data_IF_263726816843
#
_entry.id   IF_263726816843
#
_cell.length_a   1.000
_cell.length_b   1.000
_cell.length_c   1.000
_cell.angle_alpha   90.00
_cell.angle_beta   90.00
_cell.angle_gamma   90.00
#
_symmetry.space_group_name_H-M   'P 1'
#
loop_
_entity.id
_entity.type
_entity.pdbx_description
1 polymer ?
#
# COMPACT_ATOMS: atom_id res chain seq x y z
N UNK A 1 -39.34 43.63 -28.93
CA UNK A 1 -38.66 43.52 -27.28
C UNK A 1 -39.74 43.21 -26.46
N UNK A 2 -39.25 41.67 -26.25
CA UNK A 2 -38.86 40.44 -25.47
C UNK A 2 -38.83 41.43 -24.27
N UNK A 3 -39.62 40.15 -23.34
CA UNK A 3 -38.99 39.63 -22.41
C UNK A 3 -39.61 38.37 -22.52
N UNK A 4 -38.35 36.98 -22.06
CA UNK A 4 -38.58 35.98 -21.49
C UNK A 4 -38.40 35.60 -20.41
N UNK A 5 -39.75 34.97 -19.74
CA UNK A 5 -39.54 34.36 -18.44
C UNK A 5 -39.66 33.10 -18.33
N UNK A 6 -39.04 31.88 -18.41
CA UNK A 6 -37.71 31.98 -17.43
C UNK A 6 -38.39 30.90 -16.43
N UNK A 7 -38.28 29.63 -16.55
CA UNK A 7 -38.52 28.80 -15.33
C UNK A 7 -38.59 27.43 -15.75
N UNK A 8 -37.13 27.11 -16.19
CA UNK A 8 -36.40 25.74 -16.44
C UNK A 8 -35.83 25.14 -14.46
N UNK A 9 -36.80 24.16 -14.84
CA UNK A 9 -36.77 23.04 -13.04
C UNK A 9 -35.21 23.27 -12.62
N UNK A 10 -34.44 23.48 -11.60
CA UNK A 10 -33.34 23.10 -10.88
C UNK A 10 -34.04 21.92 -10.43
N UNK A 11 -33.37 20.59 -11.25
CA UNK A 11 -33.16 19.53 -10.78
C UNK A 11 -31.84 19.31 -9.43
N UNK A 12 -31.71 18.40 -8.24
CA UNK A 12 -30.75 18.66 -7.42
C UNK A 12 -29.58 18.11 -8.73
N UNK A 13 -28.28 18.60 -7.77
CA UNK A 13 -26.93 18.20 -8.63
C UNK A 13 -26.82 17.04 -8.70
N UNK A 14 -26.81 16.02 -9.81
CA UNK A 14 -25.88 15.05 -9.63
C UNK A 14 -24.46 15.08 -9.15
N UNK A 15 -24.60 14.52 -7.97
CA UNK A 15 -22.96 14.52 -7.37
C UNK A 15 -22.08 13.43 -8.40
N UNK A 16 -21.22 14.21 -9.09
CA UNK A 16 -20.83 13.79 -9.95
C UNK A 16 -20.14 12.80 -9.82
N UNK A 17 -20.32 12.02 -10.79
CA UNK A 17 -19.78 10.06 -11.14
C UNK A 17 -18.35 10.51 -11.30
N UNK A 18 -17.49 10.12 -10.20
CA UNK A 18 -16.22 10.09 -10.72
C UNK A 18 -15.43 9.27 -12.04
N UNK A 19 -15.13 9.85 -12.53
CA UNK A 19 -14.53 10.44 -13.97
C UNK A 19 -13.97 9.74 -14.46
N UNK A 20 -13.82 8.27 -13.33
CA UNK A 20 -12.91 6.58 -13.87
C UNK A 20 -14.14 5.93 -14.44
N UNK A 21 -15.66 6.19 -14.25
CA UNK A 21 -16.27 5.01 -15.34
C UNK A 21 -16.95 5.47 -16.86
N UNK A 22 -16.31 6.35 -17.56
CA UNK A 22 -16.33 6.87 -18.70
C UNK A 22 -15.01 6.22 -19.76
N UNK A 23 -14.05 5.54 -19.13
CA UNK A 23 -12.97 4.95 -19.87
C UNK A 23 -13.69 3.78 -20.19
N UNK A 24 -13.37 3.78 -21.62
CA UNK A 24 -13.51 2.71 -22.39
C UNK A 24 -12.67 1.46 -22.04
N UNK A 25 -13.07 0.56 -21.12
CA UNK A 25 -12.30 -0.60 -20.58
C UNK A 25 -11.75 -1.45 -21.80
N UNK A 26 -10.85 -1.17 -21.92
CA UNK A 26 -10.13 -2.02 -23.73
C UNK A 26 -9.89 -3.27 -23.05
N UNK A 27 -11.00 -4.25 -23.79
CA UNK A 27 -10.87 -5.35 -23.73
C UNK A 27 -9.36 -6.04 -23.12
N UNK A 28 -9.04 -6.87 -22.43
CA UNK A 28 -8.30 -7.87 -22.31
C UNK A 28 -7.63 -8.07 -23.24
N UNK A 29 -6.41 -8.32 -24.09
CA UNK A 29 -6.14 -10.30 -24.87
C UNK A 29 -6.70 -11.06 -24.13
N UNK A 30 -7.86 -11.76 -24.82
CA UNK A 30 -7.96 -13.40 -24.27
C UNK A 30 -7.24 -14.24 -23.45
N UNK A 31 -6.05 -14.17 -24.13
CA UNK A 31 -4.88 -15.39 -23.34
C UNK A 31 -4.36 -14.64 -22.28
N UNK A 32 -4.21 -12.91 -21.82
CA UNK A 32 -3.60 -12.58 -20.84
C UNK A 32 -4.83 -12.68 -19.88
N UNK A 33 -6.45 -12.62 -20.20
CA UNK A 33 -7.10 -12.78 -19.27
C UNK A 33 -7.25 -14.18 -18.59
N UNK A 34 -7.13 -14.86 -19.41
CA UNK A 34 -7.52 -16.47 -19.20
C UNK A 34 -5.99 -17.08 -18.03
N UNK A 35 -4.53 -16.53 -18.27
CA UNK A 35 -3.78 -16.20 -17.58
C UNK A 35 -3.55 -15.52 -16.12
N UNK A 36 -4.56 -14.69 -16.08
CA UNK A 36 -4.60 -13.77 -14.44
C UNK A 36 -5.62 -15.06 -13.80
N UNK A 37 -6.88 -15.19 -14.94
CA UNK A 37 -7.63 -16.07 -14.07
C UNK A 37 -7.16 -17.14 -13.46
N UNK A 38 -6.19 -18.07 -14.19
CA UNK A 38 -5.68 -19.29 -13.25
C UNK A 38 -4.73 -18.64 -12.39
N UNK A 39 -3.89 -17.71 -12.52
CA UNK A 39 -3.64 -17.19 -11.11
C UNK A 39 -4.06 -16.71 -9.92
N UNK A 40 -5.64 -16.27 -9.95
CA UNK A 40 -6.87 -15.97 -8.91
C UNK A 40 -7.08 -17.90 -8.77
N UNK A 41 -7.06 -18.47 -9.59
CA UNK A 41 -7.38 -20.22 -8.76
C UNK A 41 -6.70 -20.62 -8.46
N UNK A 42 -5.59 -20.66 -8.71
CA UNK A 42 -4.38 -21.14 -7.78
C UNK A 42 -3.94 -20.35 -6.79
N UNK A 43 -4.20 -19.06 -6.73
CA UNK A 43 -4.19 -18.39 -5.04
C UNK A 43 -5.53 -18.71 -4.35
N UNK A 44 -6.39 -19.61 -4.43
CA UNK A 44 -7.51 -20.07 -4.25
C UNK A 44 -8.56 -19.03 -4.24
N UNK A 45 -8.94 -18.25 -5.36
CA UNK A 45 -9.77 -17.16 -5.21
C UNK A 45 -11.03 -18.29 -5.92
N UNK A 46 -12.32 -18.00 -5.07
CA UNK A 46 -12.77 -18.79 -5.99
C UNK A 46 -14.40 -17.76 -6.01
N UNK A 47 -14.52 -16.61 -5.23
CA UNK A 47 -16.07 -16.20 -5.90
C UNK A 47 -15.09 -14.23 -5.93
N UNK A 48 -16.45 -13.46 -7.04
CA UNK A 48 -16.21 -12.45 -7.25
C UNK A 48 -17.42 -11.51 -6.03
N UNK A 49 -16.59 -10.64 -4.92
CA UNK A 49 -17.43 -9.80 -3.87
C UNK A 49 -18.30 -8.70 -4.46
N UNK A 50 -17.89 -8.46 -5.56
CA UNK A 50 -18.79 -7.25 -6.39
C UNK A 50 -18.64 -7.20 -8.04
N UNK A 51 -19.75 -7.02 -8.24
CA UNK A 51 -19.77 -6.95 -10.08
C UNK A 51 -18.87 -5.50 -10.39
N UNK A 52 -18.98 -4.91 -9.55
CA UNK A 52 -17.77 -3.66 -10.36
C UNK A 52 -16.49 -3.81 -9.51
N UNK A 53 -15.70 -3.30 -10.63
CA UNK A 53 -14.08 -3.50 -10.41
C UNK A 53 -13.89 -2.33 -9.07
N UNK A 54 -12.92 -3.09 -7.77
CA UNK A 54 -12.81 -2.39 -6.90
C UNK A 54 -11.24 -1.39 -6.96
N UNK A 55 -10.76 0.22 -7.23
CA UNK A 55 -9.44 0.49 -6.91
C UNK A 55 -9.38 0.50 -5.42
N UNK A 56 -8.10 -0.24 -5.00
CA UNK A 56 -8.29 -0.17 -3.44
C UNK A 56 -6.76 1.21 -3.59
N UNK A 57 -6.20 1.11 -4.87
CA UNK A 57 -4.91 2.00 -4.42
C UNK A 57 -5.51 3.46 -4.66
N UNK A 58 -6.84 3.73 -5.09
CA UNK A 58 -7.63 5.29 -5.02
C UNK A 58 -8.32 5.23 -3.68
N UNK A 59 -8.65 4.43 -3.10
CA UNK A 59 -9.12 4.37 -1.79
C UNK A 59 -8.22 4.63 -1.11
N UNK A 60 -7.16 3.83 -0.44
CA UNK A 60 -5.73 4.21 0.42
C UNK A 60 -5.76 5.20 0.25
N UNK A 61 -5.31 5.98 -1.44
CA UNK A 61 -5.02 7.19 -1.13
C UNK A 61 -6.60 8.41 -0.84
N UNK A 62 -7.40 8.32 -0.83
CA UNK A 62 -8.16 8.61 -0.39
C UNK A 62 -8.27 9.01 1.03
N UNK A 63 -8.05 7.47 1.93
CA UNK A 63 -7.97 7.49 3.58
C UNK A 63 -6.70 8.52 4.00
N UNK A 64 -5.62 8.07 3.22
CA UNK A 64 -4.41 9.01 3.42
C UNK A 64 -4.60 10.82 3.81
N UNK A 65 -5.29 11.09 2.27
CA UNK A 65 -5.51 12.46 2.78
C UNK A 65 -6.95 13.04 3.64
N UNK A 66 -7.24 12.08 3.65
CA UNK A 66 -8.86 12.63 4.69
C UNK A 66 -8.26 12.18 6.57
N UNK A 67 -7.21 11.06 6.71
CA UNK A 67 -6.71 11.66 7.99
C UNK A 67 -6.38 12.82 8.26
N UNK A 68 -7.01 13.21 9.63
CA UNK A 68 -6.67 14.54 10.15
C UNK A 68 -5.07 14.70 10.96
N UNK A 69 -4.79 15.39 10.06
CA UNK A 69 -2.98 15.94 10.86
C UNK A 69 -3.50 16.22 12.21
N UNK A 70 -3.00 15.56 12.97
CA UNK A 70 -2.70 15.81 14.12
C UNK A 70 -2.81 17.62 14.88
N UNK A 71 -4.08 17.92 14.93
CA UNK A 71 -4.50 19.36 15.10
C UNK A 71 -3.63 19.46 16.75
N UNK A 72 -2.31 19.75 16.52
CA UNK A 72 -1.51 20.26 17.61
C UNK A 72 -0.09 20.71 17.49
N UNK A 73 -0.06 21.69 16.60
CA UNK A 73 0.95 23.20 16.58
C UNK A 73 0.60 24.20 16.40
N UNK A 74 -0.82 24.33 16.98
CA UNK A 74 -1.21 26.86 16.65
C UNK A 74 -0.05 27.19 17.69
N UNK A 75 0.92 27.87 16.76
CA UNK A 75 2.20 28.33 17.74
C UNK A 75 0.95 29.79 18.29
N UNK A 76 0.56 29.61 18.99
CA UNK A 76 0.30 30.87 20.07
C UNK A 76 1.53 32.45 20.13
N UNK A 77 1.26 33.13 20.04
CA UNK A 77 1.78 34.14 20.35
C UNK A 77 1.85 34.77 21.85
N UNK A 78 3.14 34.55 22.81
CA UNK A 78 2.70 35.14 24.11
C UNK A 78 2.24 34.47 25.25
N UNK A 79 3.56 34.54 26.46
CA UNK A 79 2.96 34.69 27.62
C UNK A 79 3.17 33.27 28.45
N UNK A 80 4.45 33.49 28.76
CA UNK A 80 5.05 32.16 29.65
C UNK A 80 4.70 31.94 30.99
N UNK A 81 3.86 30.72 31.35
CA UNK A 81 4.60 30.02 32.72
C UNK A 81 4.56 28.61 32.75
N UNK A 82 5.22 28.27 33.50
CA UNK A 82 5.65 27.20 34.14
C UNK A 82 6.84 26.05 33.15
N UNK A 83 7.87 25.51 33.61
CA UNK A 83 9.08 24.45 33.44
C UNK A 83 8.71 23.31 33.90
N UNK A 84 9.52 22.63 32.34
CA UNK A 84 9.50 21.39 33.00
C UNK A 84 8.75 20.57 33.29
N UNK A 85 7.82 19.99 32.04
CA UNK A 85 7.33 18.42 31.88
C UNK A 85 8.01 17.55 31.24
N UNK A 86 8.77 16.48 31.30
CA UNK A 86 9.73 16.33 30.27
C UNK A 86 9.23 15.61 28.88
N UNK A 87 9.22 16.64 27.78
CA UNK A 87 9.26 16.05 26.48
C UNK A 87 9.71 14.35 26.32
N UNK A 88 8.79 13.85 25.79
CA UNK A 88 9.26 12.31 25.35
C UNK A 88 10.42 12.99 24.25
N UNK A 89 11.75 13.04 24.29
CA UNK A 89 12.96 13.12 23.86
C UNK A 89 12.67 12.47 22.40
N UNK A 90 12.30 12.79 20.88
CA UNK A 90 13.14 12.55 20.10
C UNK A 90 13.69 11.73 20.17
N UNK A 91 13.65 10.56 20.28
CA UNK A 91 14.79 9.14 19.87
C UNK A 91 14.75 9.34 18.11
N UNK A 92 16.04 10.34 18.69
CA UNK A 92 16.88 9.99 17.03
C UNK A 92 17.10 8.62 16.85
N UNK A 93 16.14 8.09 15.68
CA UNK A 93 16.34 6.79 15.14
C UNK A 93 17.99 6.39 15.10
N UNK A 94 18.71 6.23 16.12
CA UNK A 94 19.91 5.76 15.59
C UNK A 94 19.81 5.54 14.37
N UNK A 95 20.77 5.67 13.17
CA UNK A 95 20.08 5.03 11.99
C UNK A 95 21.50 4.26 12.59
N UNK A 96 20.86 2.83 12.57
CA UNK A 96 21.81 1.20 12.76
C UNK A 96 22.35 1.47 11.67
N UNK A 97 23.90 0.99 11.68
CA UNK A 97 25.11 1.08 11.06
C UNK A 97 23.80 -0.35 9.99
N UNK A 98 23.87 0.04 8.68
CA UNK A 98 23.36 -0.83 7.80
C UNK A 98 24.63 -1.83 7.49
N UNK A 99 24.55 -2.84 7.47
CA UNK A 99 25.31 -3.82 7.75
C UNK A 99 25.44 -4.08 6.15
N UNK A 100 26.96 -4.02 5.91
CA UNK A 100 27.33 -4.36 4.39
C UNK A 100 26.31 -5.25 3.63
N UNK A 101 25.62 -4.97 2.61
CA UNK A 101 24.77 -5.56 1.94
C UNK A 101 25.91 -6.48 0.95
N UNK A 102 26.04 -7.92 1.73
CA UNK A 102 26.27 -9.03 0.62
C UNK A 102 25.29 -8.63 -0.58
N UNK A 103 26.26 -8.77 -1.87
CA UNK A 103 25.63 -8.55 -3.29
C UNK A 103 24.11 -9.32 -3.24
N UNK A 104 23.09 -8.84 -3.59
CA UNK A 104 21.75 -9.61 -3.38
C UNK A 104 21.89 -10.96 -3.90
N UNK A 105 22.88 -11.50 -5.62
CA UNK A 105 23.03 -12.02 -5.83
C UNK A 105 24.13 -13.22 -5.31
N UNK A 106 24.52 -13.19 -4.76
CA UNK A 106 25.85 -14.04 -3.75
C UNK A 106 24.76 -14.63 -2.63
N UNK A 107 23.99 -13.79 -2.24
CA UNK A 107 22.94 -14.24 -0.97
C UNK A 107 21.41 -15.25 -1.55
N UNK A 108 21.63 -14.54 -2.78
CA UNK A 108 20.78 -15.78 -3.54
C UNK A 108 21.03 -17.11 -3.76
N UNK A 109 22.42 -16.83 -4.50
CA UNK A 109 23.07 -18.02 -4.67
C UNK A 109 23.43 -19.26 -3.38
N UNK A 110 23.86 -18.90 -2.40
CA UNK A 110 24.21 -19.21 -1.19
C UNK A 110 22.82 -20.19 -0.61
N UNK A 111 21.84 -19.03 -0.43
CA UNK A 111 20.29 -19.58 -0.29
C UNK A 111 19.56 -20.87 -1.09
N UNK A 112 20.30 -20.81 -2.45
CA UNK A 112 19.71 -21.95 -3.24
C UNK A 112 20.86 -23.23 -2.78
N UNK A 113 21.85 -23.00 -2.76
CA UNK A 113 22.73 -24.08 -2.41
C UNK A 113 22.60 -24.79 -1.23
N UNK A 114 21.68 -24.10 -0.37
CA UNK A 114 21.53 -24.74 1.22
C UNK A 114 20.08 -25.21 1.08
N UNK A 115 19.46 -24.62 0.12
CA UNK A 115 17.81 -25.24 0.52
C UNK A 115 17.78 -26.87 -0.77
N UNK A 116 19.35 -26.72 -2.01
CA UNK A 116 19.17 -27.78 -2.70
C UNK A 116 20.31 -29.03 -1.69
N UNK A 117 20.81 -28.70 -0.68
CA UNK A 117 21.28 -30.03 -0.15
C UNK A 117 20.75 -30.52 0.85
N UNK A 118 19.56 -29.67 1.46
CA UNK A 118 18.75 -30.37 1.83
C UNK A 118 17.52 -31.89 1.47
N UNK A 119 17.55 -32.65 2.66
CA UNK A 119 16.81 -33.98 2.07
C UNK A 119 16.15 -33.73 2.97
N UNK A 120 15.55 -33.51 3.99
CA UNK A 120 14.05 -33.53 4.62
C UNK A 120 13.92 -32.30 5.13
N UNK A 121 12.42 -32.20 5.72
CA UNK A 121 12.11 -30.40 5.85
C UNK A 121 12.94 -30.03 7.22
N UNK A 122 12.92 -30.85 8.28
CA UNK A 122 14.24 -30.52 9.18
C UNK A 122 15.21 -29.94 9.28
N UNK A 123 16.24 -30.47 7.89
CA UNK A 123 17.28 -30.50 7.22
C UNK A 123 17.42 -29.14 6.77
N UNK A 124 16.15 -28.59 6.12
CA UNK A 124 15.61 -27.22 5.26
C UNK A 124 15.72 -26.61 6.26
N UNK A 125 14.76 -26.61 7.69
CA UNK A 125 13.86 -25.55 8.04
C UNK A 125 15.62 -25.22 9.80
N UNK A 126 17.01 -25.89 9.42
CA UNK A 126 17.89 -25.76 9.92
C UNK A 126 18.44 -24.74 9.31
N UNK A 127 18.74 -25.34 7.83
CA UNK A 127 19.58 -24.45 7.11
C UNK A 127 18.38 -22.99 6.84
N UNK A 128 17.26 -22.88 6.76
CA UNK A 128 16.35 -21.74 7.21
C UNK A 128 17.10 -20.49 8.30
N UNK A 129 16.96 -21.48 9.42
CA UNK A 129 17.06 -20.69 10.13
C UNK A 129 19.03 -19.97 10.64
N UNK A 130 19.77 -21.00 9.93
CA UNK A 130 21.06 -20.82 9.70
C UNK A 130 21.88 -19.47 8.83
N UNK A 131 20.59 -19.21 7.99
CA UNK A 131 20.73 -18.35 6.84
C UNK A 131 20.61 -17.03 6.97
N UNK A 132 21.76 -16.35 7.05
CA UNK A 132 22.34 -14.45 7.49
C UNK A 132 21.72 -13.87 5.80
N UNK A 133 21.59 -14.37 4.89
CA UNK A 133 21.72 -13.28 3.26
C UNK A 133 20.30 -12.56 3.47
N UNK A 134 19.53 -12.50 4.40
CA UNK A 134 18.26 -11.80 4.53
C UNK A 134 18.04 -10.44 4.97
N UNK A 135 17.95 -9.49 4.33
CA UNK A 135 17.95 -8.10 5.14
C UNK A 135 17.05 -7.96 6.10
N UNK A 136 15.75 -8.83 5.96
CA UNK A 136 14.84 -8.53 6.93
C UNK A 136 15.32 -9.91 8.52
N UNK A 137 16.02 -10.47 8.51
CA UNK A 137 16.90 -11.40 9.81
C UNK A 137 17.57 -10.33 10.77
N UNK A 138 17.75 -9.33 10.10
CA UNK A 138 18.65 -8.51 10.78
C UNK A 138 18.04 -7.07 11.62
#
# INVERSE_FOLDING_TARGET
MQKRSGGLLCGPPECARPSFMTQPMSRPDPAKARRLLDLYAQAGVDEAIASAPVDWFAQAQARQKEAPLPAGAARAPGGQLLKESTAPETRQAQRRPRPAAVAPDEAVMDARERAAAARTLEELEAALAGFEGCPLKA
#
